data_IF_297940720646
#
_entry.id   IF_297940720646
#
_cell.length_a   1.000
_cell.length_b   1.000
_cell.length_c   1.000
_cell.angle_alpha   90.00
_cell.angle_beta   90.00
_cell.angle_gamma   90.00
#
_symmetry.space_group_name_H-M   'P 1'
#
loop_
_entity.id
_entity.type
_entity.pdbx_description
1 polymer ?
#
# COMPACT_ATOMS: atom_id res chain seq x y z
N UNK A 1 -5.00 -1.94 -8.18
CA UNK A 1 -3.81 -1.12 -7.48
C UNK A 1 -4.51 0.37 -8.11
N UNK A 2 -5.11 1.37 -7.09
CA UNK A 2 -5.75 2.53 -7.62
C UNK A 2 -5.55 3.27 -6.14
N UNK A 3 -4.18 3.95 -6.26
CA UNK A 3 -3.86 4.96 -4.83
C UNK A 3 -4.13 6.28 -5.02
N UNK A 4 -4.81 6.98 -4.58
CA UNK A 4 -5.39 7.90 -4.38
C UNK A 4 -4.61 9.62 -3.82
N UNK A 5 -4.22 10.32 -4.00
CA UNK A 5 -3.23 11.33 -3.33
C UNK A 5 -3.80 12.81 -3.68
N UNK A 6 -3.69 13.42 -2.42
CA UNK A 6 -5.32 14.21 -2.18
C UNK A 6 -4.32 15.75 -1.95
N UNK A 7 -2.83 15.25 -1.09
CA UNK A 7 -2.31 16.65 -0.18
C UNK A 7 -0.76 16.64 -0.02
N UNK A 8 -0.40 17.40 -0.49
CA UNK A 8 1.23 17.40 -0.22
C UNK A 8 1.72 18.37 0.63
N UNK A 9 2.28 17.86 2.11
CA UNK A 9 2.73 18.31 3.27
C UNK A 9 4.01 18.67 3.41
N UNK A 10 4.71 19.51 3.60
CA UNK A 10 6.16 20.01 3.23
C UNK A 10 6.46 19.07 4.53
N UNK A 11 5.89 19.56 5.77
CA UNK A 11 6.59 18.61 7.11
C UNK A 11 5.31 18.24 7.73
N UNK A 12 5.20 16.91 7.75
CA UNK A 12 4.42 16.14 8.31
C UNK A 12 4.45 14.67 8.58
N UNK A 13 4.34 14.14 10.26
CA UNK A 13 4.76 12.95 10.80
C UNK A 13 4.02 11.62 9.65
N UNK A 14 4.86 10.82 9.24
CA UNK A 14 4.85 9.80 8.27
C UNK A 14 3.83 8.65 9.25
N UNK A 15 2.87 8.12 8.63
CA UNK A 15 2.19 7.07 9.55
C UNK A 15 3.20 5.71 9.26
N UNK A 16 3.71 5.82 8.15
CA UNK A 16 4.72 4.59 8.50
C UNK A 16 6.18 4.27 9.41
N UNK A 17 6.74 5.39 8.92
CA UNK A 17 7.85 5.26 9.89
C UNK A 17 8.11 6.29 10.91
N UNK A 18 6.89 7.15 11.35
CA UNK A 18 7.40 7.91 12.41
C UNK A 18 8.14 9.22 12.65
N UNK A 19 8.48 9.26 11.02
CA UNK A 19 9.59 10.62 10.97
C UNK A 19 9.04 11.62 10.67
N UNK A 20 9.40 12.80 10.96
CA UNK A 20 8.53 13.87 10.45
C UNK A 20 9.09 14.38 9.39
N UNK A 21 9.17 14.71 8.18
CA UNK A 21 9.67 15.17 7.01
C UNK A 21 7.95 14.77 5.52
N UNK A 22 8.77 15.62 4.55
CA UNK A 22 7.93 15.54 3.47
C UNK A 22 6.66 14.35 3.22
N UNK A 23 5.93 14.73 2.92
CA UNK A 23 4.90 13.75 3.38
C UNK A 23 3.68 13.87 1.88
N UNK A 24 2.89 13.09 1.33
CA UNK A 24 1.81 13.10 0.76
C UNK A 24 0.52 12.07 1.48
N UNK A 25 -0.39 12.77 1.62
CA UNK A 25 -1.99 11.91 2.19
C UNK A 25 -2.61 11.04 0.78
N UNK A 26 -1.90 9.97 1.09
CA UNK A 26 -2.16 8.66 0.34
C UNK A 26 -3.81 7.95 0.83
N UNK A 27 -4.28 7.26 0.13
CA UNK A 27 -5.66 6.85 0.36
C UNK A 27 -5.78 5.74 -0.55
N UNK A 28 -5.77 4.85 0.24
CA UNK A 28 -5.69 3.34 -0.73
C UNK A 28 -6.78 2.71 -0.89
N UNK A 29 -7.64 2.54 -2.04
CA UNK A 29 -8.99 2.18 -1.72
C UNK A 29 -9.53 0.82 -1.50
N UNK A 30 -8.88 -0.32 -1.54
CA UNK A 30 -8.42 -1.14 -0.84
C UNK A 30 -8.17 -1.30 0.94
N UNK A 31 -8.66 -0.30 1.62
CA UNK A 31 -8.83 -0.07 2.61
C UNK A 31 -7.62 -0.98 3.84
N UNK A 32 -6.35 -0.94 2.83
CA UNK A 32 -4.96 -1.59 3.54
C UNK A 32 -4.57 0.09 4.55
N UNK A 33 -4.89 0.94 3.73
CA UNK A 33 -4.11 1.93 4.44
C UNK A 33 -5.50 2.94 4.55
N UNK A 34 -6.13 3.67 5.60
CA UNK A 34 -6.93 4.38 4.82
C UNK A 34 -6.31 6.05 4.15
N UNK A 35 -7.18 6.79 4.48
CA UNK A 35 -6.51 8.32 3.84
C UNK A 35 -5.56 8.70 5.39
N UNK A 36 -4.45 8.42 5.23
CA UNK A 36 -3.01 8.96 5.97
C UNK A 36 -1.63 9.19 5.01
N UNK A 37 -1.10 10.16 6.55
CA UNK A 37 0.21 10.86 6.22
C UNK A 37 1.24 10.37 5.58
N UNK A 38 1.85 10.06 4.26
CA UNK A 38 3.19 8.89 4.09
C UNK A 38 4.09 9.92 3.56
N UNK A 39 5.25 9.63 3.59
CA UNK A 39 6.84 10.17 2.70
C UNK A 39 6.66 9.46 1.40
N UNK A 40 7.30 9.77 0.27
CA UNK A 40 7.45 9.08 -0.95
C UNK A 40 8.33 7.52 -0.85
N UNK A 41 9.14 7.34 0.10
CA UNK A 41 9.59 6.50 0.03
C UNK A 41 9.11 5.19 0.79
N UNK A 42 8.22 4.99 1.80
CA UNK A 42 7.11 4.50 2.63
C UNK A 42 5.51 4.44 1.36
N UNK A 43 5.78 4.98 1.08
CA UNK A 43 4.56 5.03 -0.36
C UNK A 43 4.97 4.08 -1.31
N UNK A 44 6.20 4.06 -1.64
CA UNK A 44 6.64 3.69 -2.70
C UNK A 44 6.52 1.64 -2.09
N UNK A 45 7.00 1.76 -0.69
CA UNK A 45 7.08 0.69 0.30
C UNK A 45 5.74 -0.30 0.21
N UNK A 46 5.16 0.93 0.00
CA UNK A 46 3.24 0.24 0.56
C UNK A 46 2.55 -0.22 -0.39
N UNK A 47 2.47 0.37 -1.90
CA UNK A 47 2.60 -0.29 -3.23
C UNK A 47 3.38 -1.25 -3.58
N UNK A 48 4.41 -1.56 -3.24
CA UNK A 48 5.47 -2.89 -3.66
C UNK A 48 4.75 -4.33 -2.72
N UNK A 49 4.67 -3.43 -1.71
CA UNK A 49 3.69 -4.59 -0.58
C UNK A 49 1.99 -5.47 -0.71
N UNK A 50 1.37 -4.02 -1.43
CA UNK A 50 0.09 -3.89 -2.02
C UNK A 50 0.03 -4.85 -3.05
N UNK A 51 0.87 -4.59 -4.10
CA UNK A 51 1.07 -5.08 -5.33
C UNK A 51 1.45 -6.55 -5.02
N UNK A 52 2.29 -7.28 -4.67
CA UNK A 52 2.79 -8.31 -4.38
C UNK A 52 1.16 -9.54 -3.30
N UNK A 53 0.45 -8.82 -2.62
CA UNK A 53 -0.88 -9.25 -2.03
C UNK A 53 -1.74 -9.95 -3.46
N UNK A 54 -1.80 -8.85 -4.46
CA UNK A 54 -2.82 -9.14 -5.51
C UNK A 54 -2.03 -10.17 -6.31
N UNK A 55 -0.67 -10.48 -6.67
CA UNK A 55 -0.22 -11.18 -7.17
C UNK A 55 -0.12 -12.63 -6.54
N UNK A 56 -0.05 -12.86 -5.30
CA UNK A 56 -0.72 -13.66 -4.56
C UNK A 56 -1.97 -14.51 -4.26
N UNK A 57 -2.62 -13.78 -4.29
CA UNK A 57 -4.57 -14.09 -4.89
C UNK A 57 -4.39 -14.77 -6.38
N UNK A 58 -4.02 -14.28 -7.14
CA UNK A 58 -4.07 -14.86 -8.43
C UNK A 58 -3.16 -16.16 -8.70
N UNK A 59 -2.70 -16.70 -7.06
CA UNK A 59 -1.80 -17.91 -7.97
C UNK A 59 -2.08 -19.28 -6.40
N UNK A 60 -3.42 -18.94 -6.01
CA UNK A 60 -3.93 -19.64 -4.80
C UNK A 60 -4.92 -20.30 -4.90
N UNK A 61 -5.42 -20.54 -6.21
CA UNK A 61 -6.78 -21.11 -6.65
C UNK A 61 -6.42 -21.80 -7.53
N UNK A 62 -5.51 -22.77 -7.54
CA UNK A 62 -5.27 -24.02 -8.19
C UNK A 62 -5.54 -25.32 -7.05
N UNK A 63 -6.42 -25.50 -7.59
CA UNK A 63 -7.21 -27.08 -7.25
C UNK A 63 -6.38 -28.01 -7.41
N UNK A 64 -5.41 -28.76 -6.70
CA UNK A 64 -4.97 -30.09 -7.12
C UNK A 64 -5.95 -31.28 -6.54
N UNK A 65 -7.05 -31.23 -6.99
CA UNK A 65 -7.49 -33.04 -7.38
C UNK A 65 -6.64 -33.61 -7.77
N UNK A 66 -5.75 -34.36 -7.53
CA UNK A 66 -5.06 -35.59 -8.19
C UNK A 66 -5.51 -36.99 -7.86
N UNK A 67 -6.88 -37.26 -8.01
CA UNK A 67 -7.05 -39.25 -8.38
C UNK A 67 -5.66 -39.93 -8.57
N UNK A 68 -5.51 -40.53 -7.46
CA UNK A 68 -5.46 -42.38 -7.60
C UNK A 68 -5.04 -42.86 -6.55
#
# INVERSE_FOLDING_TARGET
MNVNISEHHTSETCTWCENTKECVTADFHDAFIGKAAMCWSCLQKAIKVQSRKETQESVGNGLKVSDK
#
